data_IF_536262461673
#
_entry.id   IF_536262461673
#
_cell.length_a   1.000
_cell.length_b   1.000
_cell.length_c   1.000
_cell.angle_alpha   90.00
_cell.angle_beta   90.00
_cell.angle_gamma   90.00
#
_symmetry.space_group_name_H-M   'P 1'
#
loop_
_entity.id
_entity.type
_entity.pdbx_description
1 polymer ?
#
# COMPACT_ATOMS: atom_id res chain seq x y z
N UNK A 1 6.90 -9.83 -3.71
CA UNK A 1 5.03 -9.35 -3.17
C UNK A 1 5.02 -7.97 -2.73
N UNK A 2 5.75 -7.85 -1.36
CA UNK A 2 5.66 -6.27 -0.19
C UNK A 2 5.83 -5.32 -0.72
N UNK A 3 7.28 -5.54 -1.51
CA UNK A 3 7.49 -4.45 -2.21
C UNK A 3 7.11 -3.21 -2.89
N UNK A 4 6.43 -4.55 -4.24
CA UNK A 4 5.51 -3.93 -4.92
C UNK A 4 4.40 -3.28 -4.18
N UNK A 5 3.81 -3.18 -3.21
CA UNK A 5 2.88 -2.68 -2.48
C UNK A 5 2.90 -1.74 -1.25
N UNK A 6 4.33 -1.43 -1.35
CA UNK A 6 4.45 -0.67 -0.09
C UNK A 6 4.76 0.78 -0.51
N UNK A 7 4.93 0.96 -2.05
CA UNK A 7 5.54 2.30 -2.49
C UNK A 7 4.38 3.63 -3.46
N UNK A 8 4.52 4.50 -3.13
CA UNK A 8 4.60 5.27 -4.19
C UNK A 8 2.83 5.62 -4.34
N UNK A 9 2.03 5.51 -3.64
CA UNK A 9 0.26 5.38 -3.64
C UNK A 9 -0.20 7.02 -3.75
N UNK A 10 -0.96 7.31 -4.41
CA UNK A 10 -1.86 8.13 -4.56
C UNK A 10 -2.70 8.41 -3.08
N UNK A 11 -2.58 9.14 -2.09
CA UNK A 11 -3.51 8.78 -1.00
C UNK A 11 -2.91 10.11 -0.30
N UNK A 12 -4.26 10.65 0.79
CA UNK A 12 -4.17 11.22 2.10
C UNK A 12 -3.69 10.58 2.86
N UNK A 13 -2.34 11.33 3.91
CA UNK A 13 -1.69 10.87 4.60
C UNK A 13 -2.47 10.62 5.77
N UNK A 14 -3.92 11.09 6.20
CA UNK A 14 -4.66 11.52 7.27
C UNK A 14 -5.61 10.27 7.35
N UNK A 15 -5.66 9.86 6.42
CA UNK A 15 -6.68 8.75 6.24
C UNK A 15 -5.94 7.06 6.26
N UNK A 16 -4.56 7.67 5.65
CA UNK A 16 -3.98 6.30 6.10
C UNK A 16 -2.84 6.51 7.13
N UNK A 17 -2.89 7.04 8.48
CA UNK A 17 -2.72 6.88 9.84
C UNK A 17 -3.60 6.19 10.49
N UNK A 18 -5.03 6.58 10.27
CA UNK A 18 -6.36 6.23 10.60
C UNK A 18 -6.45 4.78 10.13
N UNK A 19 -5.97 4.38 9.49
CA UNK A 19 -6.30 3.22 8.92
C UNK A 19 -5.26 2.14 9.43
N UNK A 20 -6.32 0.54 10.19
CA UNK A 20 -5.31 -0.46 10.96
C UNK A 20 -4.99 -1.21 10.07
N UNK A 21 -5.53 -1.50 8.96
CA UNK A 21 -4.97 -2.69 8.11
C UNK A 21 -5.24 -2.38 6.37
N UNK A 22 -4.48 -3.00 6.12
CA UNK A 22 -4.11 -2.31 4.65
C UNK A 22 -4.27 -3.51 3.82
N UNK A 23 -5.24 -3.22 2.86
CA UNK A 23 -5.69 -4.98 1.86
C UNK A 23 -4.40 -4.23 0.62
N UNK A 24 -4.23 -5.51 0.07
CA UNK A 24 -3.40 -5.61 -0.99
C UNK A 24 -4.42 -6.42 -2.33
N UNK A 25 -4.67 -5.75 -3.26
CA UNK A 25 -5.51 -6.73 -4.22
C UNK A 25 -4.59 -6.67 -5.61
N UNK A 26 -4.78 -7.53 -5.85
CA UNK A 26 -5.17 -8.19 -7.56
C UNK A 26 -6.36 -8.19 -8.21
N UNK A 27 -6.80 -7.73 -9.27
CA UNK A 27 -8.21 -7.15 -9.74
C UNK A 27 -8.88 -6.95 -8.77
N UNK A 28 -10.15 -8.17 -8.48
CA UNK A 28 -11.00 -8.02 -7.33
C UNK A 28 -10.59 -8.67 -6.22
N UNK A 29 -9.82 -9.61 -6.43
CA UNK A 29 -9.48 -10.55 -5.01
C UNK A 29 -8.29 -9.82 -3.95
N UNK A 30 -8.44 -9.84 -3.09
CA UNK A 30 -7.69 -9.62 -1.75
C UNK A 30 -6.51 -10.84 -1.44
N UNK A 31 -5.31 -10.32 -2.42
CA UNK A 31 -3.83 -11.36 -2.20
C UNK A 31 -3.61 -11.58 -0.91
N UNK A 32 -2.98 -9.73 -0.12
CA UNK A 32 -2.77 -10.26 1.13
C UNK A 32 -2.70 -8.96 1.64
N UNK A 33 -2.88 -9.16 3.06
CA UNK A 33 -3.23 -8.02 4.09
C UNK A 33 -1.84 -7.64 4.78
N UNK A 34 -1.88 -6.20 5.25
CA UNK A 34 -0.50 -5.56 5.84
C UNK A 34 -1.53 -4.66 6.47
N UNK A 35 -0.32 -4.50 8.19
CA UNK A 35 -0.25 -3.51 8.77
C UNK A 35 0.60 -2.36 9.05
N UNK A 36 0.25 -1.24 8.61
CA UNK A 36 1.20 -0.16 8.75
C UNK A 36 1.85 0.34 9.88
N UNK A 37 2.99 0.56 10.64
CA UNK A 37 3.20 1.37 11.55
C UNK A 37 3.67 2.87 11.22
N UNK A 38 3.93 3.32 10.20
CA UNK A 38 4.45 4.15 9.57
C UNK A 38 3.92 4.59 8.09
N UNK A 39 3.56 5.99 7.96
CA UNK A 39 3.44 6.38 6.90
C UNK A 39 3.91 7.23 6.32
N UNK A 40 5.43 7.45 4.95
CA UNK A 40 6.25 8.07 4.94
C UNK A 40 6.11 8.89 3.49
N UNK A 41 6.49 10.17 2.88
CA UNK A 41 6.69 10.04 1.42
C UNK A 41 7.35 8.98 1.02
N UNK A 42 7.32 9.05 -0.31
CA UNK A 42 7.86 7.61 -1.35
C UNK A 42 9.22 8.89 -1.90
N UNK A 43 9.94 9.07 -1.07
CA UNK A 43 11.53 9.80 -1.24
C UNK A 43 12.62 8.72 -1.19
N UNK A 44 13.69 9.21 -2.09
CA UNK A 44 14.59 8.53 -1.80
C UNK A 44 15.30 8.39 -0.72
N UNK A 45 14.92 9.42 0.22
CA UNK A 45 15.60 9.19 1.60
C UNK A 45 14.65 8.25 2.39
N UNK A 46 14.03 8.30 2.29
CA UNK A 46 12.74 6.95 2.67
C UNK A 46 12.43 5.91 2.71
N UNK A 47 12.85 5.49 1.51
CA UNK A 47 11.84 4.10 0.56
C UNK A 47 13.97 3.59 0.19
N UNK A 48 15.37 4.09 0.61
CA UNK A 48 16.57 4.00 -0.51
C UNK A 48 16.45 2.76 -1.55
N UNK A 49 16.10 1.51 -0.90
CA UNK A 49 16.23 0.54 -1.45
C UNK A 49 15.20 0.11 -2.39
N UNK A 50 13.80 1.04 -2.73
CA UNK A 50 13.03 0.65 -3.58
C UNK A 50 14.22 1.98 -4.54
N UNK A 51 14.37 3.06 -4.14
CA UNK A 51 14.71 3.64 -5.16
C UNK A 51 16.43 3.55 -6.41
N UNK A 52 16.69 2.43 -5.48
CA UNK A 52 17.93 2.06 -6.21
C UNK A 52 17.20 0.81 -7.12
N UNK A 53 16.12 -0.01 -6.54
CA UNK A 53 15.57 -0.82 -7.93
C UNK A 53 14.65 -0.38 -8.84
N UNK A 54 14.39 1.17 -8.57
CA UNK A 54 13.99 1.80 -9.53
C UNK A 54 14.76 2.86 -10.50
N UNK A 55 16.10 2.69 -10.32
CA UNK A 55 16.88 3.59 -10.31
C UNK A 55 17.36 3.38 -12.04
N UNK A 56 17.05 3.99 -12.90
CA UNK A 56 17.20 4.18 -14.56
C UNK A 56 15.94 3.74 -15.17
N UNK A 57 14.67 3.47 -14.22
CA UNK A 57 13.37 3.68 -14.78
C UNK A 57 12.94 4.94 -14.83
N UNK A 58 12.20 5.35 -15.91
CA UNK A 58 11.36 6.54 -16.23
C UNK A 58 10.41 7.15 -15.06
N UNK A 59 10.25 6.24 -13.63
CA UNK A 59 8.69 6.57 -12.81
C UNK A 59 9.74 7.19 -11.92
N UNK A 60 10.73 7.25 -11.62
CA UNK A 60 11.93 7.80 -10.55
C UNK A 60 11.93 9.12 -10.70
N UNK A 61 11.93 10.02 -11.71
CA UNK A 61 11.31 11.69 -11.96
C UNK A 61 9.96 12.17 -12.06
N UNK A 62 9.05 10.94 -12.06
CA UNK A 62 7.68 11.06 -12.33
C UNK A 62 6.96 11.10 -11.27
N UNK A 63 7.31 10.63 -10.27
CA UNK A 63 6.18 10.57 -8.77
C UNK A 63 5.87 11.83 -8.43
N UNK A 64 4.69 12.82 -8.55
CA UNK A 64 4.26 14.04 -8.19
C UNK A 64 4.25 13.85 -6.39
N UNK A 65 5.03 15.15 -5.84
CA UNK A 65 4.60 15.45 -4.48
C UNK A 65 2.93 15.07 -4.60
N UNK A 66 3.02 14.63 -2.70
CA UNK A 66 1.81 13.44 -2.46
C UNK A 66 1.95 12.49 -2.82
N UNK A 67 2.88 11.67 -3.17
CA UNK A 67 2.73 10.20 -2.97
C UNK A 67 3.38 9.28 -1.89
N UNK A 68 2.82 8.40 -1.29
CA UNK A 68 2.95 8.30 0.30
C UNK A 68 3.45 6.72 0.05
N UNK A 69 4.08 6.17 0.88
CA UNK A 69 4.28 4.45 0.96
C UNK A 69 4.25 4.45 2.60
N UNK A 70 4.65 2.91 3.10
CA UNK A 70 4.14 2.50 4.60
C UNK A 70 5.62 1.55 4.35
N UNK A 71 5.65 1.41 6.14
CA UNK A 71 6.88 0.75 6.37
C UNK A 71 5.48 -0.04 7.58
N UNK A 72 5.88 -1.56 7.50
CA UNK A 72 4.54 -2.26 8.20
C UNK A 72 4.89 -3.78 7.81
N UNK A 73 3.93 -4.66 8.99
CA UNK A 73 4.23 -6.00 8.42
C UNK A 73 3.28 -6.63 8.20
N UNK A 74 3.25 -8.15 7.43
CA UNK A 74 2.26 -8.70 7.34
C UNK A 74 1.34 -8.87 8.42
N UNK A 75 -0.13 -8.79 8.12
CA UNK A 75 -1.13 -8.78 9.13
C UNK A 75 -1.27 -9.99 9.82
N UNK A 76 -1.35 -10.70 10.94
CA UNK A 76 -1.49 -11.77 12.07
C UNK A 76 -2.50 -12.73 11.28
N UNK A 77 -2.48 -13.94 11.23
CA UNK A 77 -3.05 -15.12 10.63
C UNK A 77 -4.70 -14.99 11.06
N UNK A 78 -5.15 -14.46 11.83
CA UNK A 78 -6.74 -13.99 12.29
C UNK A 78 -7.16 -12.83 11.08
N UNK A 79 -6.54 -11.42 10.72
CA UNK A 79 -6.72 -11.04 9.80
C UNK A 79 -6.78 -11.11 8.03
N UNK A 80 -5.21 -12.14 8.34
CA UNK A 80 -5.61 -12.65 7.10
C UNK A 80 -6.68 -13.70 6.41
N UNK A 81 -6.72 -14.42 7.54
CA UNK A 81 -8.24 -15.47 7.08
C UNK A 81 -9.24 -14.83 6.81
N UNK A 82 -9.45 -13.31 7.79
CA UNK A 82 -10.74 -12.41 7.64
C UNK A 82 -10.46 -12.21 6.01
N UNK A 83 -9.85 -11.47 5.35
CA UNK A 83 -10.01 -10.55 4.29
C UNK A 83 -9.12 -11.40 2.89
N UNK A 84 -7.85 -12.27 2.93
CA UNK A 84 -7.03 -12.96 2.19
C UNK A 84 -7.87 -14.30 1.68
N UNK A 85 -7.84 -14.37 -0.34
CA UNK A 85 -8.87 -14.72 -0.67
C UNK A 85 -10.25 -14.60 -1.02
N UNK A 86 -10.54 -13.29 -0.43
CA UNK A 86 -12.08 -12.75 -0.08
C UNK A 86 -12.06 -11.82 -1.64
N UNK A 87 -12.98 -11.75 -2.33
CA UNK A 87 -13.53 -10.71 -3.06
C UNK A 87 -13.62 -9.14 -2.72
N UNK A 88 -13.27 -8.48 -2.99
CA UNK A 88 -13.45 -7.21 -3.09
C UNK A 88 -14.86 -6.74 -3.70
N UNK A 89 -15.84 -6.01 -2.88
CA UNK A 89 -17.50 -6.05 -3.70
C UNK A 89 -17.15 -4.27 -4.51
N UNK A 90 -17.90 -4.59 -5.58
CA UNK A 90 -17.44 -3.58 -6.89
C UNK A 90 -17.22 -2.24 -6.29
N UNK A 91 -18.43 -1.74 -5.33
CA UNK A 91 -18.66 -0.40 -4.43
C UNK A 91 -17.38 -0.18 -3.56
N UNK A 92 -16.25 -0.94 -3.53
CA UNK A 92 -14.78 -0.90 -3.23
C UNK A 92 -13.56 -0.48 -3.77
N UNK A 93 -14.53 -0.86 -5.33
CA UNK A 93 -13.22 -1.03 -6.67
C UNK A 93 -13.22 0.71 -6.79
N UNK A 94 -11.64 0.77 -6.84
CA UNK A 94 -11.21 2.06 -7.38
C UNK A 94 -9.73 2.01 -8.19
N UNK A 95 -9.13 3.35 -8.07
CA UNK A 95 -8.22 3.46 -8.85
C UNK A 95 -6.99 2.81 -7.76
N UNK A 96 -6.82 3.17 -7.24
CA UNK A 96 -5.64 2.07 -5.68
C UNK A 96 -6.14 0.96 -5.71
N UNK A 97 -4.99 -0.12 -5.31
CA UNK A 97 -5.22 -1.93 -4.89
C UNK A 97 -5.46 -1.77 -3.81
N UNK A 98 -5.03 -0.65 -2.46
CA UNK A 98 -5.00 -0.61 -1.55
C UNK A 98 -6.36 0.02 -0.63
N UNK A 99 -6.66 -0.45 0.29
CA UNK A 99 -7.70 -0.33 0.84
C UNK A 99 -7.60 0.00 2.79
N UNK A 100 -8.29 0.62 3.37
CA UNK A 100 -8.08 0.94 4.52
C UNK A 100 -9.65 0.21 5.04
N UNK A 101 -9.15 -0.31 6.25
CA UNK A 101 -10.63 -0.67 6.78
C UNK A 101 -10.54 0.14 8.78
N UNK A 102 -11.65 0.23 8.88
CA UNK A 102 -11.92 1.48 9.84
C UNK A 102 -11.79 2.60 9.76
N UNK A 103 -12.31 3.49 9.09
CA UNK A 103 -12.72 4.53 9.20
C UNK A 103 -14.00 5.16 9.24
#
# INVERSE_FOLDING_TARGET
MYDATRFAWSLNPLRAENAEIILARCGHEIIEAFVAFRWMDATRENFPDLWDQLDGMPVVGRYPKGRYGFEGCEADDDIRNLYVGKRVPDKYIGQNPIRYINC
#
